data_IF_128421033219
#
_entry.id   IF_128421033219
#
_cell.length_a   1.000
_cell.length_b   1.000
_cell.length_c   1.000
_cell.angle_alpha   90.00
_cell.angle_beta   90.00
_cell.angle_gamma   90.00
#
_symmetry.space_group_name_H-M   'P 1'
#
loop_
_entity.id
_entity.type
_entity.pdbx_description
1 polymer ?
#
# COMPACT_ATOMS: atom_id res chain seq x y z
N UNK A 1 -45.48 33.62 39.64
CA UNK A 1 -45.39 32.45 39.30
C UNK A 1 -45.29 31.97 37.86
N UNK A 2 -45.88 32.90 36.71
CA UNK A 2 -45.88 32.79 35.06
C UNK A 2 -44.91 32.96 34.83
N UNK A 3 -43.82 33.90 35.14
CA UNK A 3 -42.25 34.58 34.53
C UNK A 3 -41.40 33.04 35.19
N UNK A 4 -41.85 32.13 35.46
CA UNK A 4 -40.79 31.02 35.64
C UNK A 4 -41.53 30.01 34.13
N UNK A 5 -42.13 30.06 34.05
CA UNK A 5 -43.08 29.04 33.09
C UNK A 5 -42.46 29.18 32.23
N UNK A 6 -42.56 30.84 31.60
CA UNK A 6 -41.99 31.38 30.34
C UNK A 6 -40.41 31.30 30.51
N UNK A 7 -40.06 31.35 31.14
CA UNK A 7 -37.95 30.91 31.34
C UNK A 7 -37.91 29.13 31.13
N UNK A 8 -38.66 28.52 31.59
CA UNK A 8 -38.32 27.28 31.61
C UNK A 8 -39.21 26.82 29.84
N UNK A 9 -39.78 27.74 29.14
CA UNK A 9 -40.34 27.14 28.39
C UNK A 9 -39.26 27.60 27.10
N UNK A 10 -38.96 28.74 27.25
CA UNK A 10 -37.77 29.07 26.20
C UNK A 10 -36.74 28.24 26.40
N UNK A 11 -35.89 27.89 27.61
CA UNK A 11 -34.91 27.09 27.80
C UNK A 11 -35.42 25.89 27.15
N UNK A 12 -36.36 25.00 27.02
CA UNK A 12 -36.73 23.96 26.60
C UNK A 12 -36.36 23.98 24.68
N UNK A 13 -37.51 25.03 24.31
CA UNK A 13 -37.20 25.20 22.93
C UNK A 13 -35.61 25.52 22.43
N UNK A 14 -34.70 26.29 22.90
CA UNK A 14 -33.52 26.36 22.72
C UNK A 14 -32.64 25.03 22.66
N UNK A 15 -32.59 24.51 23.67
CA UNK A 15 -32.09 22.91 23.43
C UNK A 15 -33.01 22.30 22.35
N UNK A 16 -34.05 22.10 22.10
CA UNK A 16 -35.21 21.55 20.91
C UNK A 16 -34.42 21.98 19.72
N UNK A 17 -33.98 23.53 19.57
CA UNK A 17 -33.64 24.05 18.17
C UNK A 17 -32.16 23.86 17.86
N UNK A 18 -31.76 23.21 19.12
CA UNK A 18 -30.13 23.09 18.74
C UNK A 18 -29.48 21.95 18.37
N UNK A 19 -30.65 20.49 18.79
CA UNK A 19 -30.66 19.60 18.26
C UNK A 19 -31.51 19.57 17.28
N UNK A 20 -32.56 19.92 17.03
CA UNK A 20 -33.01 19.96 15.48
C UNK A 20 -31.95 20.99 14.09
N UNK A 21 -31.42 21.73 14.78
CA UNK A 21 -30.54 22.56 13.82
C UNK A 21 -29.63 21.33 13.11
N UNK A 22 -29.64 20.52 11.90
CA UNK A 22 -29.55 19.52 11.04
C UNK A 22 -28.19 19.81 11.27
N UNK A 23 -27.15 18.68 11.88
CA UNK A 23 -25.70 18.11 11.43
C UNK A 23 -25.92 17.88 9.88
N UNK A 24 -26.97 17.56 9.40
CA UNK A 24 -26.74 17.40 7.65
C UNK A 24 -26.32 18.55 6.64
N UNK A 25 -26.71 19.72 7.62
CA UNK A 25 -26.02 21.20 6.32
C UNK A 25 -25.05 21.76 6.87
N UNK A 26 -23.73 20.84 7.91
CA UNK A 26 -22.48 21.46 7.54
C UNK A 26 -22.06 20.14 6.03
N UNK A 27 -21.66 21.09 5.09
CA UNK A 27 -21.54 20.23 3.79
C UNK A 27 -20.25 19.23 4.15
N UNK A 28 -20.03 18.11 2.58
CA UNK A 28 -19.18 16.62 3.04
C UNK A 28 -18.18 17.18 3.88
N UNK A 29 -18.04 16.79 5.04
CA UNK A 29 -16.34 16.57 5.44
C UNK A 29 -15.90 16.53 4.22
N UNK A 30 -14.94 17.36 3.82
CA UNK A 30 -14.23 17.23 2.10
C UNK A 30 -12.58 16.38 2.90
N UNK A 31 -12.57 15.46 2.34
CA UNK A 31 -11.89 14.25 2.58
C UNK A 31 -10.80 15.27 0.89
N UNK A 32 -10.51 16.43 1.58
CA UNK A 32 -9.61 17.48 0.64
C UNK A 32 -8.78 17.86 1.26
N UNK A 33 -8.29 17.57 2.24
CA UNK A 33 -6.66 17.95 2.81
C UNK A 33 -5.38 16.66 2.52
N UNK A 34 -5.26 16.26 1.50
CA UNK A 34 -4.15 15.94 1.33
C UNK A 34 -3.59 15.87 0.09
N UNK A 35 -4.90 17.13 -1.23
CA UNK A 35 -4.19 17.52 -1.96
C UNK A 35 -2.84 17.69 -2.18
N UNK A 36 -2.08 17.27 -2.66
CA UNK A 36 -0.50 17.56 -2.97
C UNK A 36 -0.42 19.60 -3.46
N UNK A 37 0.05 20.13 -2.24
CA UNK A 37 0.11 21.56 -2.25
C UNK A 37 0.17 22.38 -3.43
N UNK A 38 1.24 21.38 -4.19
CA UNK A 38 1.76 21.84 -5.33
C UNK A 38 1.56 21.38 -6.25
N UNK A 39 0.76 21.33 -7.33
CA UNK A 39 1.06 19.85 -8.96
C UNK A 39 1.80 20.71 -9.52
N UNK A 40 2.65 19.91 -9.74
CA UNK A 40 3.32 20.00 -10.79
C UNK A 40 3.07 20.65 -12.08
N UNK A 41 4.10 21.55 -12.70
CA UNK A 41 3.42 21.82 -14.10
C UNK A 41 3.40 21.33 -15.18
N UNK A 42 4.06 19.99 -14.95
CA UNK A 42 4.12 19.08 -16.11
C UNK A 42 3.18 17.48 -15.73
N UNK A 43 2.28 17.55 -15.62
CA UNK A 43 1.75 16.40 -15.06
C UNK A 43 1.45 15.09 -16.34
N UNK A 44 2.58 15.15 -17.12
CA UNK A 44 2.19 14.07 -18.15
C UNK A 44 3.60 13.70 -18.35
N UNK A 45 4.75 13.76 -17.76
CA UNK A 45 5.53 12.62 -17.53
C UNK A 45 5.92 11.80 -16.37
N UNK A 46 6.76 10.54 -16.80
CA UNK A 46 6.66 9.50 -15.77
C UNK A 46 6.35 9.95 -14.92
N UNK A 47 7.32 10.98 -14.38
CA UNK A 47 7.70 10.90 -13.25
C UNK A 47 6.66 11.74 -12.56
N UNK A 48 5.75 12.63 -12.61
CA UNK A 48 4.98 13.20 -12.42
C UNK A 48 3.62 12.23 -12.30
N UNK A 49 3.59 11.31 -12.62
CA UNK A 49 2.44 10.41 -12.91
C UNK A 49 2.76 9.59 -11.42
N UNK A 50 4.36 8.86 -11.25
CA UNK A 50 4.59 8.68 -9.58
C UNK A 50 4.51 9.29 -8.83
N UNK A 51 4.58 10.99 -8.65
CA UNK A 51 4.71 11.84 -7.77
C UNK A 51 3.33 11.88 -7.44
N UNK A 52 2.49 11.53 -8.18
CA UNK A 52 0.95 11.76 -8.04
C UNK A 52 -0.14 10.68 -7.60
N UNK A 53 0.77 9.42 -7.67
CA UNK A 53 0.14 8.60 -7.18
C UNK A 53 0.04 7.92 -5.95
N UNK A 54 -1.15 7.89 -5.67
CA UNK A 54 -1.25 7.68 -4.10
C UNK A 54 -0.96 6.39 -3.25
N UNK A 55 0.87 6.49 -3.40
CA UNK A 55 1.27 5.45 -3.21
C UNK A 55 0.91 4.78 -1.60
N UNK A 56 0.75 5.62 -0.28
CA UNK A 56 0.22 5.32 0.72
C UNK A 56 -1.36 4.73 0.71
N UNK A 57 -1.84 4.99 -0.40
CA UNK A 57 -3.21 4.08 0.30
C UNK A 57 -3.33 2.68 -0.52
N UNK A 58 -2.72 2.61 -1.70
CA UNK A 58 -2.37 1.51 -2.14
C UNK A 58 -1.45 0.49 -1.35
N UNK A 59 -0.44 1.04 -0.62
CA UNK A 59 0.45 0.39 0.12
C UNK A 59 -0.53 -0.34 1.46
N UNK A 60 -1.50 0.90 2.09
CA UNK A 60 -2.12 0.75 3.40
C UNK A 60 -3.18 -0.84 3.04
N UNK A 61 -4.09 -0.15 1.67
CA UNK A 61 -5.41 -0.96 1.48
C UNK A 61 -5.12 -2.01 1.01
N UNK A 62 -4.03 -2.42 -0.02
CA UNK A 62 -4.04 -3.75 -1.13
C UNK A 62 -3.43 -4.37 -0.17
N UNK A 63 -4.28 -6.06 0.22
CA UNK A 63 -3.51 -6.88 0.79
C UNK A 63 -2.07 -7.39 0.74
N UNK A 64 -2.13 -7.17 -0.97
CA UNK A 64 -1.08 -8.17 -2.03
C UNK A 64 0.25 -7.60 -1.44
N UNK A 65 0.49 -6.34 -0.78
CA UNK A 65 1.41 -5.82 -0.56
C UNK A 65 2.58 -6.59 0.51
N UNK A 66 1.26 -6.85 1.29
CA UNK A 66 1.53 -7.85 2.93
C UNK A 66 2.29 -9.14 2.88
N UNK A 67 1.57 -9.48 1.70
CA UNK A 67 1.31 -11.18 1.26
C UNK A 67 2.62 -11.67 0.82
N UNK A 68 3.02 -10.08 -0.21
CA UNK A 68 3.86 -10.45 -1.13
C UNK A 68 5.90 -9.97 -0.38
N UNK A 69 5.47 -9.49 0.34
CA UNK A 69 6.70 -9.09 1.27
C UNK A 69 6.93 -10.34 2.44
N UNK A 70 6.09 -10.95 2.73
CA UNK A 70 6.59 -12.61 3.37
C UNK A 70 6.60 -13.43 2.58
N UNK A 71 5.88 -13.62 1.27
CA UNK A 71 6.19 -14.70 0.04
C UNK A 71 7.78 -14.13 -0.17
N UNK A 72 8.26 -12.94 -1.09
CA UNK A 72 9.51 -12.55 -1.15
C UNK A 72 10.90 -13.66 0.55
N UNK A 73 10.50 -13.19 1.83
CA UNK A 73 11.53 -13.42 2.44
C UNK A 73 11.29 -15.30 2.51
N UNK A 74 10.32 -15.69 2.42
CA UNK A 74 10.13 -17.36 2.18
C UNK A 74 10.34 -17.71 0.99
N UNK A 75 10.77 -17.10 -0.02
CA UNK A 75 11.35 -17.70 -0.95
C UNK A 75 12.71 -17.49 -0.94
N UNK A 76 13.29 -16.59 -0.46
CA UNK A 76 14.94 -16.84 0.02
C UNK A 76 15.52 -18.35 0.29
N UNK A 77 14.96 -18.37 1.80
CA UNK A 77 15.09 -20.03 2.14
C UNK A 77 15.31 -21.07 0.83
N UNK A 78 14.29 -20.71 0.38
CA UNK A 78 13.62 -22.39 -0.80
C UNK A 78 14.91 -22.02 -2.41
N UNK A 79 15.06 -20.58 -2.37
CA UNK A 79 15.96 -20.47 -3.70
C UNK A 79 17.41 -20.30 -3.08
N UNK A 80 17.57 -20.41 -2.03
CA UNK A 80 18.99 -20.80 -1.41
C UNK A 80 19.22 -22.23 -1.05
N UNK A 81 18.41 -23.22 -0.82
CA UNK A 81 18.20 -24.13 -0.60
C UNK A 81 18.32 -25.19 -1.94
N UNK A 82 17.71 -24.78 -3.05
CA UNK A 82 18.00 -24.85 -4.65
C UNK A 82 18.88 -24.78 -4.83
N UNK A 83 19.49 -23.82 -4.86
CA UNK A 83 20.77 -23.20 -5.38
C UNK A 83 22.21 -24.01 -4.40
N UNK A 84 22.44 -24.45 -3.13
CA UNK A 84 23.24 -25.08 -2.61
C UNK A 84 22.95 -26.74 -2.81
N UNK A 85 21.84 -27.33 -3.51
CA UNK A 85 21.75 -28.48 -3.96
C UNK A 85 22.36 -28.45 -5.31
N UNK A 86 21.89 -27.82 -6.18
CA UNK A 86 22.73 -27.00 -7.48
C UNK A 86 24.22 -27.11 -7.55
N UNK A 87 24.67 -26.47 -6.82
CA UNK A 87 26.07 -25.97 -6.34
C UNK A 87 27.17 -27.83 -5.53
N UNK A 88 26.19 -28.54 -5.01
CA UNK A 88 26.71 -29.57 -4.78
C UNK A 88 27.70 -30.02 -4.82
N UNK A 89 29.09 -30.49 -4.75
CA UNK A 89 30.61 -30.92 -5.38
C UNK A 89 30.41 -31.99 -6.41
N UNK A 90 29.43 -33.09 -6.09
CA UNK A 90 29.25 -34.10 -6.94
C UNK A 90 28.28 -33.53 -8.39
N UNK A 91 27.84 -32.55 -8.35
CA UNK A 91 27.22 -32.04 -9.55
C UNK A 91 27.98 -31.25 -10.31
N UNK A 92 29.25 -30.45 -9.61
CA UNK A 92 29.89 -29.43 -10.41
C UNK A 92 31.08 -30.74 -10.84
N UNK A 93 31.72 -31.68 -10.16
CA UNK A 93 32.21 -32.24 -10.67
C UNK A 93 31.81 -33.42 -11.88
N UNK A 94 30.40 -33.60 -11.92
CA UNK A 94 29.87 -34.32 -13.53
C UNK A 94 29.46 -33.37 -14.28
N UNK A 95 29.28 -31.86 -14.24
CA UNK A 95 29.22 -30.87 -15.10
C UNK A 95 30.35 -30.62 -15.56
N UNK A 96 31.64 -30.81 -14.51
CA UNK A 96 33.51 -30.74 -15.20
C UNK A 96 33.34 -31.91 -16.38
N UNK A 97 33.11 -33.13 -16.06
CA UNK A 97 33.24 -34.85 -16.47
C UNK A 97 32.42 -34.20 -18.04
N UNK A 98 31.25 -33.63 -18.27
CA UNK A 98 30.27 -33.23 -18.96
C UNK A 98 31.12 -32.19 -20.26
N UNK A 99 31.67 -31.61 -20.13
CA UNK A 99 32.60 -30.12 -20.34
C UNK A 99 33.94 -30.91 -20.83
N UNK A 100 34.30 -32.05 -20.24
CA UNK A 100 36.07 -32.18 -20.23
C UNK A 100 35.77 -33.34 -21.71
N UNK A 101 34.21 -33.98 -21.78
CA UNK A 101 33.73 -35.05 -22.66
C UNK A 101 33.53 -33.79 -24.14
N UNK A 102 33.00 -33.36 -23.51
CA UNK A 102 32.29 -32.09 -25.29
C UNK A 102 33.25 -31.40 -25.37
N UNK A 103 34.60 -31.15 -24.46
CA UNK A 103 35.88 -30.43 -25.18
C UNK A 103 36.87 -31.47 -25.57
N UNK A 104 36.74 -32.71 -25.48
CA UNK A 104 37.43 -33.60 -26.07
C UNK A 104 37.00 -34.11 -27.30
N UNK A 105 35.41 -33.87 -27.74
CA UNK A 105 34.81 -34.25 -28.64
C UNK A 105 34.67 -33.16 -30.01
N UNK A 106 34.70 -31.98 -29.15
CA UNK A 106 34.75 -30.56 -30.36
C UNK A 106 36.21 -30.35 -30.86
N UNK A 107 37.57 -31.44 -30.43
CA UNK A 107 38.46 -31.22 -30.88
C UNK A 107 39.00 -32.24 -31.97
N UNK A 108 37.76 -32.93 -32.56
CA UNK A 108 38.38 -34.01 -33.57
C UNK A 108 37.59 -33.60 -35.14
#
# INVERSE_FOLDING_TARGET
MERAKMFFTYLREEKVLKNLSFPHLLGPKTMADDKVSRPMKFPYTFSAKLAQFPWKFYFQNQWIWKYYAVAVVCCIPIFKSISNLANSPENVAKWAEIRRKEAAEHHH
#
